data_IF_095910821005
#
_entry.id   IF_095910821005
#
_cell.length_a   1.000
_cell.length_b   1.000
_cell.length_c   1.000
_cell.angle_alpha   90.00
_cell.angle_beta   90.00
_cell.angle_gamma   90.00
#
_symmetry.space_group_name_H-M   'P 1'
#
loop_
_entity.id
_entity.type
_entity.pdbx_description
1 polymer ?
#
# COMPACT_ATOMS: atom_id res chain seq x y z
N UNK A 1 0.87 -9.65 14.54
CA UNK A 1 0.93 -8.61 12.96
C UNK A 1 -0.86 -8.57 13.07
N UNK A 2 -1.43 -7.71 12.38
CA UNK A 2 -3.00 -7.48 12.05
C UNK A 2 -4.04 -8.31 11.74
N UNK A 3 -3.65 -9.28 11.14
CA UNK A 3 -4.17 -10.62 10.87
C UNK A 3 -5.84 -10.66 11.62
N UNK A 4 -5.93 -10.83 12.73
CA UNK A 4 -7.32 -10.93 13.21
C UNK A 4 -8.15 -9.85 12.87
N UNK A 5 -7.51 -8.48 12.01
CA UNK A 5 -8.77 -7.66 10.69
C UNK A 5 -9.13 -8.29 9.67
N UNK A 6 -8.80 -9.60 9.38
CA UNK A 6 -9.34 -10.30 8.03
C UNK A 6 -10.37 -11.20 8.54
N UNK A 7 -10.89 -11.79 7.35
CA UNK A 7 -11.57 -13.04 7.04
C UNK A 7 -10.61 -14.09 7.51
N UNK A 8 -11.22 -15.22 8.06
CA UNK A 8 -10.06 -16.31 8.59
C UNK A 8 -9.74 -17.14 7.33
N UNK A 9 -10.30 -16.85 6.11
CA UNK A 9 -9.98 -17.20 5.16
C UNK A 9 -8.47 -16.76 3.99
N UNK A 10 -8.34 -15.63 4.83
CA UNK A 10 -7.04 -14.96 4.08
C UNK A 10 -6.05 -13.93 5.21
N UNK A 11 -6.83 -14.44 6.37
CA UNK A 11 -5.60 -13.89 7.50
C UNK A 11 -4.33 -14.47 7.74
N UNK A 12 -3.85 -16.04 6.80
CA UNK A 12 -2.78 -16.45 7.74
C UNK A 12 -2.07 -16.29 6.19
N UNK A 13 -2.04 -15.47 5.58
CA UNK A 13 -1.10 -14.65 4.32
C UNK A 13 -0.65 -14.07 4.75
N UNK A 14 -0.91 -13.12 6.07
CA UNK A 14 -0.09 -11.85 6.35
C UNK A 14 1.19 -12.09 7.27
N UNK A 15 1.61 -13.04 7.59
CA UNK A 15 2.36 -13.65 8.22
C UNK A 15 3.47 -14.60 7.62
N UNK A 16 3.51 -14.68 6.34
CA UNK A 16 4.55 -14.88 5.79
C UNK A 16 5.83 -13.66 5.32
N UNK A 17 6.53 -13.95 6.31
CA UNK A 17 7.99 -13.10 6.30
C UNK A 17 9.04 -13.88 5.64
N UNK A 18 9.55 -12.70 5.23
CA UNK A 18 11.20 -12.91 4.00
C UNK A 18 12.12 -13.82 4.73
N UNK A 19 11.99 -14.02 6.15
CA UNK A 19 13.07 -14.56 6.77
C UNK A 19 13.13 -15.63 6.89
N UNK A 20 14.23 -15.80 5.78
CA UNK A 20 14.21 -17.90 6.08
C UNK A 20 14.69 -18.43 7.23
N UNK A 21 13.88 -19.49 7.06
CA UNK A 21 14.05 -20.72 8.26
C UNK A 21 16.00 -21.32 7.82
N UNK A 22 16.14 -22.12 8.91
CA UNK A 22 17.31 -22.21 8.56
C UNK A 22 17.45 -23.13 7.57
N UNK A 23 17.16 -23.66 7.18
CA UNK A 23 17.06 -24.59 5.67
C UNK A 23 17.13 -23.79 4.12
N UNK A 24 16.93 -22.78 4.55
CA UNK A 24 17.26 -21.73 3.22
C UNK A 24 16.35 -21.61 1.81
N UNK A 25 15.10 -21.85 2.18
CA UNK A 25 14.09 -22.03 1.78
C UNK A 25 13.84 -20.32 0.55
N UNK A 26 13.80 -21.01 -0.63
CA UNK A 26 13.38 -19.72 -2.04
C UNK A 26 12.94 -18.52 -1.22
N UNK A 27 13.32 -17.26 -1.44
CA UNK A 27 13.38 -15.97 -1.59
C UNK A 27 11.31 -15.64 -1.40
N UNK A 28 10.48 -15.60 -0.62
CA UNK A 28 9.14 -15.57 -0.80
C UNK A 28 8.87 -14.44 -1.05
N UNK A 29 9.34 -13.43 -1.85
CA UNK A 29 9.36 -12.69 -2.98
C UNK A 29 8.84 -13.03 -4.19
N UNK A 30 8.60 -14.44 -4.34
CA UNK A 30 7.82 -15.81 -5.62
C UNK A 30 6.90 -15.85 -4.59
N UNK A 31 6.55 -15.88 -3.62
CA UNK A 31 4.80 -16.59 -3.13
C UNK A 31 4.16 -15.07 -2.85
N UNK A 32 3.27 -15.07 -3.37
CA UNK A 32 2.34 -13.74 -3.76
C UNK A 32 1.77 -13.49 -2.10
N UNK A 33 1.87 -12.56 -1.56
CA UNK A 33 1.14 -12.23 -0.55
C UNK A 33 2.11 -12.23 1.15
N UNK A 34 3.29 -12.57 0.69
CA UNK A 34 3.86 -12.84 2.40
C UNK A 34 4.81 -11.59 2.13
N UNK A 35 5.64 -11.10 1.50
CA UNK A 35 6.29 -9.86 1.42
C UNK A 35 5.65 -8.39 2.09
N UNK A 36 6.32 -7.67 2.89
CA UNK A 36 5.99 -5.89 3.67
C UNK A 36 5.04 -7.14 4.46
N UNK A 37 5.17 -7.68 5.32
CA UNK A 37 4.47 -7.74 6.64
C UNK A 37 3.12 -8.22 6.66
N UNK A 38 2.73 -8.53 5.51
CA UNK A 38 0.58 -8.69 5.39
C UNK A 38 0.33 -8.02 4.75
N UNK A 39 0.64 -6.76 4.21
CA UNK A 39 -0.01 -5.49 3.58
C UNK A 39 -1.11 -6.10 2.71
N UNK A 40 -0.74 -7.15 1.71
CA UNK A 40 -1.11 -7.05 0.58
C UNK A 40 -2.89 -7.95 0.85
N UNK A 41 -2.81 -8.95 1.35
CA UNK A 41 -4.16 -9.36 1.97
C UNK A 41 -4.86 -8.20 2.60
N UNK A 42 -4.90 -7.21 3.50
CA UNK A 42 -4.95 -6.23 4.12
C UNK A 42 -5.51 -5.48 2.48
N UNK A 43 -4.52 -4.18 1.76
CA UNK A 43 -5.02 -4.16 0.77
C UNK A 43 -6.29 -4.62 -0.65
N UNK A 44 -5.84 -5.92 0.06
CA UNK A 44 -7.19 -6.86 -1.36
C UNK A 44 -8.39 -6.95 -0.86
N UNK A 45 -8.10 -6.85 0.77
CA UNK A 45 -9.60 -7.53 1.43
C UNK A 45 -10.31 -5.89 1.32
N UNK A 46 -9.77 -5.23 1.47
CA UNK A 46 -10.13 -3.54 1.46
C UNK A 46 -11.01 -3.21 0.30
N UNK A 47 -10.44 -3.38 -0.76
CA UNK A 47 -10.85 -3.13 -2.26
C UNK A 47 -11.79 -4.17 -2.85
N UNK A 48 -12.30 -5.06 -2.52
CA UNK A 48 -12.98 -6.18 -2.75
C UNK A 48 -14.13 -5.59 -1.54
N UNK A 49 -14.13 -5.19 -0.25
CA UNK A 49 -15.30 -4.75 0.33
C UNK A 49 -15.78 -3.63 -0.40
N UNK A 50 -15.09 -2.68 -1.15
CA UNK A 50 -15.40 -1.33 -1.70
C UNK A 50 -15.82 -1.88 -3.01
N UNK A 51 -15.76 -2.26 -3.62
CA UNK A 51 -16.84 -3.27 -4.85
C UNK A 51 -18.32 -3.82 -4.10
N UNK A 52 -18.35 -3.99 -3.11
CA UNK A 52 -19.56 -4.79 -2.12
C UNK A 52 -20.30 -3.02 -1.80
N UNK A 53 -19.76 -1.95 -1.90
CA UNK A 53 -19.86 -1.04 -1.14
C UNK A 53 -19.79 -0.42 0.24
N UNK A 54 -18.91 -1.48 0.89
CA UNK A 54 -18.72 -1.18 2.10
C UNK A 54 -17.37 -0.58 2.70
N UNK A 55 -17.59 0.23 3.46
CA UNK A 55 -16.30 0.91 3.90
C UNK A 55 -16.25 2.51 2.87
N UNK A 56 -14.86 3.09 3.00
CA UNK A 56 -14.44 4.28 2.33
C UNK A 56 -13.01 3.83 1.40
N UNK A 57 -13.22 4.12 0.23
CA UNK A 57 -11.54 4.41 -0.79
C UNK A 57 -10.68 4.60 0.08
N UNK A 58 -9.40 3.72 0.27
CA UNK A 58 -8.09 4.39 0.90
C UNK A 58 -7.24 3.21 0.31
N UNK A 59 -6.24 4.28 -0.34
CA UNK A 59 -6.34 5.54 -0.55
C UNK A 59 -7.75 6.03 -1.34
N UNK A 60 -8.34 6.90 -1.29
CA UNK A 60 -9.45 7.37 -2.37
C UNK A 60 -8.87 8.27 -3.58
N UNK A 61 -9.47 8.42 -4.25
CA UNK A 61 -8.83 9.79 -5.45
C UNK A 61 -7.59 10.59 -5.24
N UNK A 62 -8.67 11.60 -4.57
CA UNK A 62 -7.77 13.13 -4.10
C UNK A 62 -6.24 12.37 -2.82
N UNK A 63 -6.44 11.25 -2.25
CA UNK A 63 -5.38 11.13 -1.38
C UNK A 63 -3.97 10.50 -2.38
N UNK A 64 -5.22 9.34 -3.33
CA UNK A 64 -3.88 9.38 -4.35
C UNK A 64 -2.98 10.24 -5.31
N UNK A 65 -4.18 11.44 -5.65
CA UNK A 65 -3.62 12.02 -6.24
C UNK A 65 -2.87 13.17 -5.61
N UNK A 66 -2.64 13.40 -4.20
CA UNK A 66 -2.09 13.89 -3.27
C UNK A 66 -0.44 13.10 -2.95
N UNK A 67 -0.14 11.90 -3.11
CA UNK A 67 0.53 11.21 -2.68
C UNK A 67 1.80 11.11 -4.58
N UNK A 68 0.77 10.82 -5.59
CA UNK A 68 1.44 11.21 -6.88
C UNK A 68 2.03 12.39 -7.31
N UNK A 69 1.49 13.83 -6.84
CA UNK A 69 2.03 15.14 -7.21
C UNK A 69 2.73 15.49 -6.59
N UNK A 70 2.96 14.93 -5.42
CA UNK A 70 3.57 15.63 -4.19
C UNK A 70 5.31 14.52 -5.08
N UNK A 71 5.12 13.55 -5.80
CA UNK A 71 6.28 12.95 -6.09
C UNK A 71 6.92 13.58 -7.20
N UNK A 72 5.71 13.76 -7.98
CA UNK A 72 6.17 15.04 -9.23
C UNK A 72 6.52 16.40 -8.96
N UNK A 73 5.95 16.51 -8.22
CA UNK A 73 6.66 17.89 -7.90
C UNK A 73 7.69 18.68 -7.29
N UNK A 74 7.82 17.29 -6.07
CA UNK A 74 9.35 17.17 -5.39
C UNK A 74 10.79 16.77 -6.35
N UNK A 75 10.11 16.05 -7.82
CA UNK A 75 11.13 16.07 -8.58
C UNK A 75 11.11 17.35 -9.28
N UNK A 76 10.43 18.29 -9.84
CA UNK A 76 10.45 19.63 -10.41
C UNK A 76 10.91 20.12 -9.19
N UNK A 77 10.75 20.41 -8.11
CA UNK A 77 10.83 21.57 -7.28
C UNK A 77 12.38 21.06 -7.12
N UNK A 78 13.32 20.17 -7.06
CA UNK A 78 14.21 19.93 -6.92
C UNK A 78 15.06 19.90 -8.25
N UNK A 79 15.09 20.31 -9.49
CA UNK A 79 15.18 20.54 -10.94
C UNK A 79 15.49 22.47 -11.05
N UNK A 80 14.30 23.44 -10.22
CA UNK A 80 14.95 24.32 -10.15
C UNK A 80 15.28 25.04 -8.81
N UNK A 81 16.24 24.09 -8.26
CA UNK A 81 16.97 24.21 -7.51
C UNK A 81 16.41 24.75 -5.81
N UNK A 82 15.52 23.38 -5.57
CA UNK A 82 14.14 23.55 -4.65
C UNK A 82 13.33 25.30 -4.07
N UNK A 83 12.77 25.49 -5.29
CA UNK A 83 11.87 26.01 -5.54
C UNK A 83 10.43 25.46 -4.72
N UNK A 84 9.64 26.45 -3.93
CA UNK A 84 8.33 25.44 -3.57
C UNK A 84 7.65 25.48 -4.70
N UNK A 85 7.12 24.29 -4.74
CA UNK A 85 5.95 23.94 -5.55
C UNK A 85 4.70 23.57 -5.12
N UNK A 86 3.61 24.18 -5.13
CA UNK A 86 2.43 23.56 -4.28
C UNK A 86 1.14 22.73 -5.01
N UNK A 87 1.05 21.83 -4.22
CA UNK A 87 -0.23 20.38 -4.78
C UNK A 87 -1.31 21.53 -5.47
N UNK A 88 -1.67 20.72 -6.19
CA UNK A 88 -2.88 21.45 -6.70
C UNK A 88 -3.93 21.33 -5.85
N UNK A 89 -5.11 22.16 -5.78
CA UNK A 89 -6.21 22.29 -4.75
C UNK A 89 -6.74 20.83 -4.63
N UNK A 90 -7.26 20.57 -5.92
CA UNK A 90 -8.12 18.90 -5.58
C UNK A 90 -7.33 17.69 -5.15
N UNK A 91 -5.93 17.95 -4.85
CA UNK A 91 -4.98 17.04 -4.12
C UNK A 91 -5.89 17.06 -2.61
N UNK A 92 -6.09 18.01 -2.00
CA UNK A 92 -6.28 18.62 -0.84
C UNK A 92 -7.41 17.98 0.15
N UNK A 93 -8.53 18.41 -0.85
CA UNK A 93 -10.41 17.95 -1.18
C UNK A 93 -10.63 16.41 -0.08
#
# INVERSE_FOLDING_TARGET
DFAHLLPDEIAPFTTGGVYGGEEGEDHLSYTQGGGHGGSHPHLAHQFVELLRGNGEGYPNAAQSANITCTGILAHESAQKGGELIKLPEFTIQ
#
